data_IF_241796122076
#
_entry.id   IF_241796122076
#
_cell.length_a   1.000
_cell.length_b   1.000
_cell.length_c   1.000
_cell.angle_alpha   90.00
_cell.angle_beta   90.00
_cell.angle_gamma   90.00
#
_symmetry.space_group_name_H-M   'P 1'
#
loop_
_entity.id
_entity.type
_entity.pdbx_description
1 polymer ?
#
# COMPACT_ATOMS: atom_id res chain seq x y z
N UNK A 1 -8.77 -8.71 -14.04
CA UNK A 1 -7.35 -7.91 -13.07
C UNK A 1 -8.05 -7.82 -12.24
N UNK A 2 -7.84 -7.75 -10.53
CA UNK A 2 -8.05 -6.87 -9.43
C UNK A 2 -7.34 -6.29 -8.85
N UNK A 3 -8.27 -5.34 -8.09
CA UNK A 3 -7.55 -3.83 -7.55
C UNK A 3 -7.80 -4.21 -6.12
N UNK A 4 -6.46 -3.79 -5.89
CA UNK A 4 -6.62 -4.06 -3.84
C UNK A 4 -5.85 -2.14 -3.21
N UNK A 5 -6.54 -2.21 -2.08
CA UNK A 5 -6.00 -1.17 -1.44
C UNK A 5 -5.54 -1.76 0.34
N UNK A 6 -4.29 -1.36 0.56
CA UNK A 6 -3.72 -2.22 1.45
C UNK A 6 -2.87 -1.02 2.28
N UNK A 7 -3.39 -1.24 3.65
CA UNK A 7 -3.07 -0.26 4.80
C UNK A 7 -2.20 -1.13 5.77
N UNK A 8 -1.40 -0.56 6.10
CA UNK A 8 -0.26 -0.66 7.47
C UNK A 8 -0.30 -0.10 7.94
N UNK A 9 -0.14 -0.41 9.38
CA UNK A 9 0.20 -0.11 10.36
C UNK A 9 1.54 -0.59 11.36
N UNK A 10 2.30 0.28 11.46
CA UNK A 10 3.44 0.04 12.54
C UNK A 10 3.58 0.39 13.66
N UNK A 11 4.39 -0.45 14.74
CA UNK A 11 3.92 -0.23 16.19
C UNK A 11 5.05 0.14 16.63
N UNK A 12 5.45 1.56 16.99
CA UNK A 12 6.47 1.92 17.93
C UNK A 12 7.59 1.80 16.59
N UNK A 13 6.98 3.10 15.54
CA UNK A 13 7.70 3.07 14.31
C UNK A 13 8.31 4.68 14.37
N UNK A 14 9.31 4.17 13.90
CA UNK A 14 9.58 6.18 13.52
C UNK A 14 9.73 5.96 11.80
N UNK A 15 10.20 7.12 11.36
CA UNK A 15 9.94 7.85 9.99
C UNK A 15 10.87 7.03 9.36
N UNK A 16 11.94 6.11 9.70
CA UNK A 16 12.98 5.83 9.11
C UNK A 16 12.48 4.40 9.07
N UNK A 17 11.55 3.66 9.88
CA UNK A 17 10.82 2.72 9.75
C UNK A 17 9.60 2.46 8.20
N UNK A 18 8.95 3.29 8.42
CA UNK A 18 8.15 3.60 7.11
C UNK A 18 9.02 3.72 6.04
N UNK A 19 10.15 4.31 6.12
CA UNK A 19 11.04 4.41 4.59
C UNK A 19 11.43 3.25 4.04
N UNK A 20 11.74 2.33 5.07
CA UNK A 20 11.97 1.01 5.01
C UNK A 20 10.73 0.11 4.52
N UNK A 21 9.60 0.47 5.21
CA UNK A 21 8.18 -0.51 4.93
C UNK A 21 7.82 0.03 3.26
N UNK A 22 8.26 2.05 2.62
CA UNK A 22 7.93 1.95 1.58
C UNK A 22 8.82 1.31 0.41
N UNK A 23 9.92 1.10 0.92
CA UNK A 23 11.17 0.35 -0.36
C UNK A 23 10.22 -1.10 -0.29
N UNK A 24 10.51 -1.98 0.70
CA UNK A 24 9.70 -3.31 0.93
C UNK A 24 8.80 -3.60 0.14
N UNK A 25 7.96 -2.79 0.19
CA UNK A 25 6.17 -2.47 0.26
C UNK A 25 6.10 -2.70 -1.71
N UNK A 26 7.12 -1.30 -1.90
CA UNK A 26 7.64 -1.17 -3.40
C UNK A 26 7.79 -2.31 -4.28
N UNK A 27 8.84 -3.14 -3.47
CA UNK A 27 9.79 -4.61 -3.79
C UNK A 27 8.60 -5.83 -4.04
N UNK A 28 7.37 -5.44 -3.37
CA UNK A 28 6.50 -6.85 -3.62
C UNK A 28 5.49 -6.06 -4.42
N UNK A 29 5.55 -5.03 -5.21
CA UNK A 29 4.88 -4.84 -6.03
C UNK A 29 3.50 -3.71 -6.14
N UNK A 30 3.57 -3.41 -4.87
CA UNK A 30 2.54 -2.36 -4.22
C UNK A 30 2.94 -1.09 -4.76
N UNK A 31 2.38 -0.05 -4.94
CA UNK A 31 2.51 1.82 -5.26
C UNK A 31 2.00 2.40 -4.07
N UNK A 32 2.79 3.64 -4.45
CA UNK A 32 2.38 4.78 -3.75
C UNK A 32 1.60 5.75 -4.05
N UNK A 33 1.07 5.46 -5.39
CA UNK A 33 0.38 6.55 -5.91
C UNK A 33 -0.91 5.90 -6.50
N UNK A 34 -1.83 6.66 -6.86
CA UNK A 34 -3.40 6.09 -7.50
C UNK A 34 -3.23 7.41 -9.11
N UNK A 35 -4.17 6.36 -9.57
CA UNK A 35 -4.00 7.36 -10.95
C UNK A 35 -5.47 7.52 -11.16
N UNK A 36 -6.35 8.53 -11.39
CA UNK A 36 -7.32 8.86 -11.41
C UNK A 36 -7.98 8.84 -12.75
N UNK A 37 -9.04 8.94 -13.16
CA UNK A 37 -10.07 8.56 -14.56
C UNK A 37 -9.29 9.46 -15.38
N UNK A 38 -8.68 10.63 -15.63
CA UNK A 38 -8.17 11.60 -16.41
C UNK A 38 -7.05 11.03 -16.46
N UNK A 39 -6.20 10.24 -15.82
CA UNK A 39 -5.05 10.24 -16.06
C UNK A 39 -3.83 10.60 -15.50
N UNK A 40 -4.51 11.25 -14.33
CA UNK A 40 -3.88 11.97 -12.99
C UNK A 40 -2.68 11.56 -12.56
N UNK A 41 -1.60 11.62 -11.96
CA UNK A 41 -1.30 10.75 -10.62
C UNK A 41 -1.69 11.50 -8.96
N UNK A 42 -1.74 10.60 -8.31
CA UNK A 42 -1.85 11.36 -6.83
C UNK A 42 -1.30 10.94 -5.96
N UNK A 43 -0.34 11.17 -4.78
CA UNK A 43 0.15 10.00 -3.53
C UNK A 43 -1.11 9.85 -3.00
N UNK A 44 -0.86 8.88 -2.18
CA UNK A 44 -1.75 7.98 -1.41
C UNK A 44 -0.98 8.74 0.12
N UNK A 45 -2.14 8.29 0.87
CA UNK A 45 -1.80 8.43 2.33
C UNK A 45 -0.60 7.82 2.47
N UNK A 46 0.13 7.94 3.65
CA UNK A 46 1.38 7.62 4.20
C UNK A 46 0.95 6.31 4.96
N UNK A 47 1.52 4.90 4.53
CA UNK A 47 1.12 3.91 4.69
C UNK A 47 -0.10 3.11 4.00
N UNK A 48 -0.42 3.39 3.14
CA UNK A 48 -1.68 3.21 2.69
C UNK A 48 -1.03 2.82 0.52
N UNK A 49 -1.18 1.63 0.39
CA UNK A 49 -0.88 0.97 -1.14
C UNK A 49 -1.85 1.00 -1.67
N UNK A 50 -1.74 0.87 -3.21
CA UNK A 50 -2.46 0.29 -4.36
C UNK A 50 -1.81 -0.64 -5.48
N UNK A 51 -2.33 -1.64 -5.48
CA UNK A 51 -1.82 -2.65 -6.38
C UNK A 51 -2.95 -3.35 -7.16
N UNK A 52 -2.70 -3.87 -8.51
CA UNK A 52 -3.36 -4.29 -9.49
C UNK A 52 -2.52 -5.41 -9.88
N UNK A 53 -3.20 -6.71 -9.59
CA UNK A 53 -2.86 -7.84 -10.06
C UNK A 53 -3.80 -8.92 -10.32
N UNK A 54 -3.56 -10.22 -10.67
CA UNK A 54 -4.53 -11.35 -10.88
C UNK A 54 -4.40 -12.29 -9.66
N UNK A 55 -4.13 -11.66 -8.47
CA UNK A 55 -3.99 -12.65 -7.26
C UNK A 55 -5.21 -12.43 -6.04
N UNK A 56 -5.23 -13.50 -5.03
CA UNK A 56 -6.60 -13.27 -4.39
C UNK A 56 -6.05 -12.14 -3.06
N UNK A 57 -6.81 -11.79 -2.38
CA UNK A 57 -6.88 -11.27 -1.12
C UNK A 57 -6.05 -11.47 -0.25
N UNK A 58 -6.05 -12.91 0.08
CA UNK A 58 -5.07 -13.83 0.72
C UNK A 58 -3.39 -13.10 0.46
N UNK A 59 -3.13 -13.98 -0.91
CA UNK A 59 -2.02 -13.51 -2.00
C UNK A 59 -1.12 -12.29 -1.32
N UNK A 60 -1.97 -11.53 -1.57
CA UNK A 60 -1.92 -9.65 -1.36
C UNK A 60 -1.17 -9.29 -0.15
N UNK A 61 -2.44 -9.70 1.42
CA UNK A 61 -2.28 -10.06 2.28
C UNK A 61 -0.25 -10.54 2.42
N UNK A 62 -0.16 -12.04 2.17
CA UNK A 62 0.80 -12.43 1.95
C UNK A 62 2.13 -11.55 2.00
N UNK A 63 1.56 -11.04 0.64
CA UNK A 63 3.16 -9.83 0.22
C UNK A 63 3.32 -8.95 0.95
N UNK A 64 1.90 -8.11 1.43
CA UNK A 64 2.28 -7.19 2.71
C UNK A 64 3.12 -8.01 4.09
N UNK A 65 2.50 -8.75 4.59
CA UNK A 65 3.10 -9.25 5.51
C UNK A 65 4.89 -9.34 5.24
N UNK A 66 5.37 -9.67 4.01
CA UNK A 66 6.79 -10.02 3.88
C UNK A 66 7.05 -8.68 3.91
N UNK A 67 6.78 -7.92 3.51
CA UNK A 67 7.35 -6.39 2.88
C UNK A 67 7.07 -5.81 4.75
N UNK A 68 6.12 -5.62 5.49
CA UNK A 68 5.79 -5.50 6.95
C UNK A 68 6.92 -6.34 7.30
N UNK A 69 7.10 -7.33 7.62
CA UNK A 69 8.13 -8.13 8.15
C UNK A 69 9.84 -7.77 8.46
N UNK A 70 10.24 -7.39 7.43
CA UNK A 70 11.48 -6.97 7.06
C UNK A 70 11.45 -5.45 8.04
N UNK A 71 10.76 -4.61 8.72
CA UNK A 71 10.87 -3.68 9.53
C UNK A 71 11.25 -3.64 11.01
N UNK A 72 11.26 -5.10 11.21
CA UNK A 72 11.12 -5.93 12.40
C UNK A 72 10.11 -5.14 13.49
N UNK A 73 9.18 -4.63 13.03
CA UNK A 73 7.98 -4.22 14.11
C UNK A 73 6.93 -4.95 14.42
N UNK A 74 6.26 -4.57 15.03
CA UNK A 74 4.64 -5.33 15.35
C UNK A 74 3.88 -4.62 14.09
N UNK A 75 2.93 -4.99 13.60
CA UNK A 75 2.09 -4.19 12.38
C UNK A 75 0.75 -5.11 12.70
N UNK A 76 -0.40 -4.03 12.07
CA UNK A 76 -1.39 -4.91 11.24
C UNK A 76 -1.49 -3.93 10.17
N UNK A 77 -2.19 -5.12 9.13
CA UNK A 77 -2.30 -4.77 7.70
C UNK A 77 -3.88 -5.25 7.22
N UNK A 78 -4.39 -4.12 6.89
CA UNK A 78 -5.69 -4.26 5.95
C UNK A 78 -5.87 -4.19 4.68
N UNK A 79 -6.25 -5.40 4.16
CA UNK A 79 -6.31 -5.69 2.39
C UNK A 79 -7.94 -5.75 2.10
N UNK A 80 -8.04 -4.29 1.19
CA UNK A 80 -9.67 -4.41 0.67
C UNK A 80 -9.85 -4.66 -0.58
N UNK A 81 -9.99 -5.82 -1.26
CA UNK A 81 -10.42 -5.98 -2.86
C UNK A 81 -11.23 -4.50 -3.30
N UNK A 82 -11.05 -3.92 -4.40
CA UNK A 82 -11.56 -2.22 -4.64
C UNK A 82 -11.99 -2.44 -5.88
N UNK A 83 -13.67 -1.95 -5.56
CA UNK A 83 -14.23 -1.74 -7.01
C UNK A 83 -14.27 -0.41 -7.43
N UNK A 84 -13.31 0.77 -6.93
CA UNK A 84 -12.83 2.07 -7.22
C UNK A 84 -12.58 2.56 -5.71
N UNK A 85 -11.97 3.49 -6.35
CA UNK A 85 -11.39 4.10 -5.20
C UNK A 85 -11.43 5.94 -5.62
N UNK A 86 -12.09 6.69 -4.34
CA UNK A 86 -12.62 8.06 -5.00
C UNK A 86 -12.01 8.48 -3.34
N UNK A 87 -11.17 9.90 -4.10
CA UNK A 87 -10.49 10.73 -2.73
C UNK A 87 -10.87 12.30 -3.02
N UNK A 88 -10.13 13.19 -1.88
CA UNK A 88 -10.28 14.46 -1.86
C UNK A 88 -9.27 14.89 -1.22
N UNK A 89 -8.17 15.95 -1.59
CA UNK A 89 -7.16 16.67 -0.63
C UNK A 89 -5.86 16.02 -0.88
N UNK A 90 -5.92 14.85 -2.03
CA UNK A 90 -4.19 14.43 -2.18
C UNK A 90 -3.66 15.11 -2.98
N UNK A 91 -1.86 14.84 -2.20
CA UNK A 91 -0.72 15.73 -3.72
C UNK A 91 -0.85 15.39 -4.81
N UNK A 92 -1.01 15.81 -5.96
CA UNK A 92 -0.67 15.50 -7.04
C UNK A 92 1.17 15.00 -7.04
N UNK A 93 1.59 13.97 -7.72
CA UNK A 93 2.83 13.91 -7.85
C UNK A 93 3.75 14.99 -8.71
#
# INVERSE_FOLDING_TARGET
>A
MATFMTRVELHNASYSDYESLHTAMETEGFERTITSNDGVLYNLPTAEYYRSANLTKGQILESAKRAATTTRKAFAVVVTESNGVTWEGLSKV
#
